data_IF_794501728483
#
_entry.id   IF_794501728483
#
_cell.length_a   1.000
_cell.length_b   1.000
_cell.length_c   1.000
_cell.angle_alpha   90.00
_cell.angle_beta   90.00
_cell.angle_gamma   90.00
#
_symmetry.space_group_name_H-M   'P 1'
#
loop_
_entity.id
_entity.type
_entity.pdbx_description
1 polymer ?
#
# COMPACT_ATOMS: atom_id res chain seq x y z
N UNK A 1 47.76 -2.55 62.16
CA UNK A 1 48.68 -3.70 61.54
C UNK A 1 47.56 -4.45 60.80
N UNK A 2 48.15 -3.90 59.39
CA UNK A 2 47.88 -4.87 58.01
C UNK A 2 47.55 -6.78 58.51
N UNK A 3 47.00 -7.49 57.78
CA UNK A 3 46.98 -8.21 56.98
C UNK A 3 46.01 -8.95 56.26
N UNK A 4 44.86 -8.68 55.43
CA UNK A 4 44.80 -9.68 54.25
C UNK A 4 44.07 -11.45 54.63
N UNK A 5 43.42 -11.91 54.26
CA UNK A 5 42.54 -11.33 52.50
C UNK A 5 41.35 -12.59 51.94
N UNK A 6 41.36 -11.75 50.99
CA UNK A 6 39.93 -11.94 50.14
C UNK A 6 39.27 -13.32 49.60
N UNK A 7 38.28 -13.63 48.63
CA UNK A 7 36.79 -12.94 48.89
C UNK A 7 35.66 -14.26 48.11
N UNK A 8 34.47 -14.10 48.15
CA UNK A 8 33.52 -14.84 47.96
C UNK A 8 32.13 -14.12 47.14
N UNK A 9 32.48 -12.92 45.90
CA UNK A 9 31.53 -12.41 44.26
C UNK A 9 30.34 -12.53 45.44
N UNK A 10 29.47 -12.00 45.18
CA UNK A 10 27.90 -11.28 44.90
C UNK A 10 28.15 -10.62 44.02
N UNK A 11 26.87 -11.36 42.57
CA UNK A 11 27.35 -11.00 41.16
C UNK A 11 25.94 -9.50 41.42
N UNK A 12 26.04 -8.16 40.92
CA UNK A 12 25.36 -7.61 40.57
C UNK A 12 25.26 -7.71 39.13
N UNK A 13 23.76 -7.25 38.82
CA UNK A 13 23.47 -7.10 37.26
C UNK A 13 23.60 -5.42 36.97
N UNK A 14 24.63 -5.48 35.89
CA UNK A 14 24.35 -3.63 35.72
C UNK A 14 23.26 -3.54 34.15
N UNK A 15 22.65 -2.71 34.42
CA UNK A 15 22.04 -2.38 33.16
C UNK A 15 22.75 -1.67 32.12
N UNK A 16 23.69 -2.00 30.96
CA UNK A 16 23.84 -1.58 29.88
C UNK A 16 22.87 -0.59 29.38
N UNK A 17 23.05 0.58 28.50
CA UNK A 17 22.97 2.09 28.27
C UNK A 17 22.72 1.34 26.63
N UNK A 18 21.72 2.09 26.15
CA UNK A 18 21.41 1.78 24.65
C UNK A 18 22.61 2.15 24.14
N UNK A 19 23.10 2.17 22.72
CA UNK A 19 24.19 2.26 22.18
C UNK A 19 23.55 3.11 20.45
N UNK A 20 23.43 3.74 20.68
CA UNK A 20 23.22 5.11 19.73
C UNK A 20 24.17 4.11 18.19
N UNK A 21 23.61 3.81 17.37
CA UNK A 21 24.08 4.21 15.97
C UNK A 21 23.79 4.98 15.14
N UNK A 22 24.61 5.52 14.91
CA UNK A 22 24.90 7.16 13.70
C UNK A 22 25.40 6.05 12.64
N UNK A 23 24.30 6.63 11.80
CA UNK A 23 24.57 5.68 10.51
C UNK A 23 25.69 7.52 9.80
N UNK A 24 26.76 7.15 9.51
CA UNK A 24 27.90 8.27 8.91
C UNK A 24 28.14 8.03 7.24
N UNK A 25 27.59 8.96 6.66
CA UNK A 25 27.56 8.48 5.55
C UNK A 25 29.15 8.96 4.61
N UNK A 26 29.86 7.90 3.75
CA UNK A 26 31.10 8.26 3.17
C UNK A 26 31.46 9.43 2.78
N UNK A 27 32.17 10.68 3.33
CA UNK A 27 32.82 11.81 2.57
C UNK A 27 33.93 11.00 2.02
N UNK A 28 33.61 10.94 0.60
CA UNK A 28 34.99 11.57 -0.19
C UNK A 28 34.65 11.08 -1.70
N UNK A 29 35.10 12.17 -2.54
CA UNK A 29 35.36 11.84 -3.64
C UNK A 29 35.31 13.33 -4.51
N UNK A 30 35.69 14.65 -4.27
CA UNK A 30 35.47 15.39 -5.20
C UNK A 30 36.86 15.66 -6.39
N UNK A 31 36.03 15.46 -7.63
CA UNK A 31 37.02 15.57 -8.93
C UNK A 31 35.92 16.24 -9.98
N UNK A 32 36.02 17.23 -10.52
CA UNK A 32 35.36 18.36 -11.56
C UNK A 32 36.04 17.29 -13.05
N UNK A 33 35.09 17.32 -13.57
CA UNK A 33 35.12 17.27 -15.01
C UNK A 33 33.86 16.93 -15.77
N UNK A 34 33.34 17.43 -16.60
CA UNK A 34 32.01 17.45 -17.43
C UNK A 34 31.81 15.90 -18.48
N UNK A 35 30.47 15.83 -18.33
CA UNK A 35 29.76 15.76 -19.76
C UNK A 35 28.60 15.19 -19.26
N UNK A 36 27.41 16.21 -19.99
CA UNK A 36 26.13 15.92 -19.66
C UNK A 36 26.68 15.35 -21.27
N UNK A 37 25.19 14.13 -21.17
CA UNK A 37 24.98 13.23 -22.26
C UNK A 37 25.40 11.69 -21.52
N UNK A 38 25.46 11.45 -20.78
CA UNK A 38 25.63 9.50 -20.70
C UNK A 38 24.92 9.19 -19.47
N UNK A 39 24.16 9.82 -18.90
CA UNK A 39 23.01 9.47 -17.66
C UNK A 39 22.15 8.20 -18.12
N UNK A 40 21.08 8.59 -19.51
CA UNK A 40 20.36 7.83 -20.22
C UNK A 40 20.63 6.12 -20.21
N UNK A 41 21.67 5.56 -20.67
CA UNK A 41 22.31 4.08 -21.31
C UNK A 41 22.38 3.51 -20.31
N UNK A 42 23.21 3.78 -19.28
CA UNK A 42 23.71 3.41 -18.00
C UNK A 42 22.29 2.47 -17.17
N UNK A 43 21.19 3.74 -17.35
CA UNK A 43 19.79 3.16 -16.51
C UNK A 43 19.53 1.71 -17.01
N UNK A 44 19.14 1.07 -18.88
CA UNK A 44 18.32 0.12 -18.80
C UNK A 44 19.65 -1.50 -18.45
N UNK A 45 20.81 -1.11 -18.06
CA UNK A 45 21.43 -2.46 -17.69
C UNK A 45 21.01 -3.15 -16.63
N UNK A 46 20.04 -2.64 -15.88
CA UNK A 46 19.64 -4.10 -14.51
C UNK A 46 17.79 -3.66 -14.58
N UNK A 47 17.33 -3.52 -15.20
CA UNK A 47 15.99 -2.92 -15.60
C UNK A 47 15.26 -4.60 -15.36
N UNK A 48 14.06 -4.55 -14.37
CA UNK A 48 13.66 -5.45 -13.87
C UNK A 48 12.15 -5.78 -14.33
N UNK A 49 11.49 -5.83 -14.92
CA UNK A 49 9.58 -6.17 -15.33
C UNK A 49 9.12 -7.64 -14.57
N UNK A 50 8.18 -7.07 -14.24
CA UNK A 50 7.24 -7.93 -13.47
C UNK A 50 5.77 -7.71 -14.17
N UNK A 51 5.33 -9.24 -14.38
CA UNK A 51 3.58 -9.07 -14.83
C UNK A 51 2.99 -9.91 -13.67
N UNK A 52 1.76 -9.54 -12.76
CA UNK A 52 0.92 -9.69 -11.80
C UNK A 52 -0.25 -10.62 -12.31
N UNK A 53 0.49 -11.86 -11.44
CA UNK A 53 -0.99 -12.90 -11.96
C UNK A 53 -1.34 -13.55 -10.76
N UNK A 54 -2.44 -14.54 -11.00
CA UNK A 54 -3.45 -14.95 -9.98
C UNK A 54 -2.46 -15.25 -8.84
N UNK A 55 -1.12 -16.44 -9.00
CA UNK A 55 -0.55 -17.04 -8.45
C UNK A 55 0.81 -15.62 -7.96
N UNK A 56 0.68 -14.72 -8.37
CA UNK A 56 1.85 -13.84 -7.66
C UNK A 56 2.55 -13.16 -9.02
N UNK A 57 4.17 -12.32 -9.07
CA UNK A 57 4.55 -11.19 -9.94
C UNK A 57 5.51 -12.69 -10.41
N UNK A 58 5.35 -12.65 -11.86
CA UNK A 58 6.53 -13.73 -12.54
C UNK A 58 7.39 -12.35 -12.49
N UNK A 59 8.63 -12.17 -12.47
CA UNK A 59 9.56 -11.59 -12.66
C UNK A 59 10.64 -11.99 -13.74
N UNK A 60 11.43 -10.89 -14.54
CA UNK A 60 11.98 -11.21 -15.93
C UNK A 60 12.89 -9.87 -16.22
N UNK A 61 13.75 -10.44 -16.44
CA UNK A 61 14.89 -9.16 -17.20
C UNK A 61 15.99 -9.45 -18.78
N UNK A 62 16.70 -8.78 -18.70
CA UNK A 62 16.89 -8.96 -20.13
C UNK A 62 18.00 -10.07 -20.35
N UNK A 63 18.11 -11.32 -20.90
CA UNK A 63 18.94 -12.44 -21.01
C UNK A 63 20.85 -11.64 -20.86
N UNK A 64 21.33 -10.87 -21.64
CA UNK A 64 22.51 -10.16 -21.12
C UNK A 64 22.67 -9.46 -20.31
N UNK A 65 21.75 -9.64 -19.19
CA UNK A 65 22.27 -8.89 -17.76
C UNK A 65 21.96 -10.25 -16.84
N UNK A 66 21.67 -10.87 -16.88
CA UNK A 66 21.72 -12.30 -16.19
C UNK A 66 23.08 -13.34 -16.72
N UNK A 67 23.46 -13.52 -15.16
CA UNK A 67 24.56 -14.23 -15.26
C UNK A 67 24.25 -16.19 -15.63
N UNK A 68 25.01 -16.48 -16.64
CA UNK A 68 24.61 -17.77 -16.47
C UNK A 68 24.10 -19.01 -15.83
N UNK A 69 24.46 -18.65 -14.37
CA UNK A 69 24.11 -19.65 -13.74
C UNK A 69 22.50 -19.38 -13.26
N UNK A 70 22.15 -18.44 -13.01
CA UNK A 70 21.20 -17.52 -12.61
C UNK A 70 19.75 -17.58 -13.89
N UNK A 71 20.29 -18.02 -14.94
CA UNK A 71 19.59 -17.79 -16.33
C UNK A 71 18.43 -19.74 -16.12
N UNK A 72 17.17 -19.28 -15.91
CA UNK A 72 16.11 -20.53 -16.04
C UNK A 72 15.20 -19.51 -17.31
N UNK A 73 15.05 -20.74 -18.21
CA UNK A 73 13.60 -20.29 -19.27
C UNK A 73 12.68 -19.57 -18.41
N UNK A 74 12.29 -18.84 -19.48
CA UNK A 74 10.81 -17.91 -19.19
C UNK A 74 9.50 -19.38 -18.68
N UNK A 75 9.80 -19.61 -17.24
CA UNK A 75 8.74 -20.56 -17.02
C UNK A 75 7.20 -20.07 -17.29
N UNK A 76 6.54 -20.51 -18.39
CA UNK A 76 5.34 -19.84 -18.06
C UNK A 76 4.75 -20.62 -17.14
N UNK A 77 4.29 -19.83 -16.33
CA UNK A 77 3.15 -19.99 -15.05
C UNK A 77 2.14 -20.86 -16.12
N UNK A 78 1.32 -21.75 -15.95
CA UNK A 78 0.16 -22.40 -16.50
C UNK A 78 -0.76 -21.93 -16.67
N UNK A 79 -1.18 -20.42 -15.92
CA UNK A 79 -2.14 -19.29 -17.18
C UNK A 79 -1.71 -18.68 -18.10
N UNK A 80 -0.30 -19.09 -18.61
CA UNK A 80 0.11 -18.01 -19.57
C UNK A 80 -0.05 -19.78 -21.11
N UNK A 81 -0.48 -19.22 -22.23
CA UNK A 81 -0.93 -20.08 -23.83
C UNK A 81 0.81 -20.11 -24.15
N UNK A 82 0.81 -21.32 -24.44
CA UNK A 82 2.58 -21.91 -25.28
C UNK A 82 2.39 -20.83 -26.44
N UNK A 83 1.64 -19.73 -27.03
CA UNK A 83 2.33 -18.79 -27.71
C UNK A 83 1.39 -17.67 -26.88
N UNK A 84 2.03 -16.46 -26.55
CA UNK A 84 1.22 -15.14 -26.68
C UNK A 84 2.04 -13.92 -27.21
N UNK A 85 1.36 -12.81 -27.63
CA UNK A 85 1.80 -11.46 -27.88
C UNK A 85 0.56 -10.66 -26.87
N UNK A 86 1.96 -10.06 -26.14
CA UNK A 86 1.41 -8.93 -25.22
C UNK A 86 2.38 -7.57 -25.74
N UNK A 87 1.47 -6.75 -24.89
CA UNK A 87 2.33 -5.52 -25.16
C UNK A 87 2.11 -4.18 -23.81
N UNK A 88 3.58 -4.17 -23.29
CA UNK A 88 3.75 -2.91 -22.00
C UNK A 88 3.70 -2.29 -22.36
N UNK A 89 2.57 -1.54 -22.00
CA UNK A 89 2.57 -0.15 -21.90
C UNK A 89 2.01 0.71 -20.34
N UNK A 90 2.48 2.09 -19.74
CA UNK A 90 2.65 2.98 -19.11
C UNK A 90 2.74 4.58 -19.04
N UNK A 91 2.35 4.97 -18.57
CA UNK A 91 1.89 6.75 -18.61
C UNK A 91 2.81 7.18 -17.41
N UNK A 92 4.15 7.07 -17.53
CA UNK A 92 5.42 8.05 -17.23
C UNK A 92 6.15 8.70 -18.20
N UNK A 93 6.54 10.23 -17.33
CA UNK A 93 7.15 11.09 -17.73
C UNK A 93 8.29 11.47 -17.00
N UNK A 94 9.50 11.05 -17.21
CA UNK A 94 10.76 11.39 -16.61
C UNK A 94 11.21 12.83 -16.00
N UNK A 95 10.50 13.58 -15.79
CA UNK A 95 10.23 14.60 -15.36
C UNK A 95 8.70 15.37 -14.35
N UNK A 96 8.41 14.46 -14.45
CA UNK A 96 6.83 14.55 -13.08
C UNK A 96 6.92 13.97 -11.87
N UNK A 97 6.02 14.90 -11.11
CA UNK A 97 5.94 14.60 -9.93
C UNK A 97 4.95 12.77 -9.60
N UNK A 98 5.71 11.88 -8.85
CA UNK A 98 4.44 10.86 -8.88
C UNK A 98 3.18 10.83 -8.81
N UNK A 99 2.49 12.18 -8.41
CA UNK A 99 1.12 12.12 -8.45
C UNK A 99 0.63 11.97 -9.60
N UNK A 100 1.32 12.91 -10.67
CA UNK A 100 1.06 13.34 -11.93
C UNK A 100 0.96 12.28 -13.06
N UNK A 101 1.76 11.20 -12.51
CA UNK A 101 2.25 9.64 -13.03
C UNK A 101 1.20 8.40 -12.33
N UNK A 102 0.61 8.71 -11.31
CA UNK A 102 -0.57 7.75 -11.10
C UNK A 102 -1.67 8.26 -11.64
N UNK A 103 -1.77 9.57 -11.60
CA UNK A 103 -3.08 9.82 -12.63
C UNK A 103 -2.83 9.52 -13.83
N UNK A 104 -1.99 9.91 -14.24
CA UNK A 104 -1.51 9.26 -15.63
C UNK A 104 -2.19 7.73 -15.82
N UNK A 105 -1.44 6.82 -15.25
CA UNK A 105 -1.81 5.38 -15.19
C UNK A 105 -3.08 5.51 -15.13
N UNK A 106 -3.89 6.09 -14.00
CA UNK A 106 -5.35 6.35 -14.28
C UNK A 106 -5.96 6.25 -15.52
N UNK A 107 -5.79 7.18 -16.14
CA UNK A 107 -6.42 7.97 -17.35
C UNK A 107 -5.94 6.74 -18.32
N UNK A 108 -4.78 6.45 -18.60
CA UNK A 108 -4.40 4.96 -19.60
C UNK A 108 -5.47 3.70 -19.08
N UNK A 109 -5.32 3.76 -17.54
CA UNK A 109 -6.47 2.40 -17.54
C UNK A 109 -8.14 2.60 -18.04
N UNK A 110 -8.06 3.64 -17.97
CA UNK A 110 -9.57 3.75 -18.52
C UNK A 110 -9.75 4.14 -19.55
N UNK A 111 -8.69 4.89 -20.49
CA UNK A 111 -9.02 4.42 -22.03
C UNK A 111 -8.46 3.30 -22.43
N UNK A 112 -7.86 2.11 -21.96
CA UNK A 112 -7.58 0.98 -22.41
C UNK A 112 -9.23 0.63 -22.30
N UNK A 113 -9.73 0.24 -21.25
CA UNK A 113 -11.02 -0.57 -20.46
C UNK A 113 -12.08 0.24 -21.51
N UNK A 114 -11.93 1.42 -22.05
CA UNK A 114 -13.12 1.90 -22.61
C UNK A 114 -13.12 1.59 -23.96
N UNK A 115 -11.74 1.58 -24.86
CA UNK A 115 -11.45 1.12 -26.08
C UNK A 115 -11.36 -0.29 -26.83
N UNK A 116 -10.40 -1.28 -25.49
CA UNK A 116 -10.33 -2.74 -25.71
C UNK A 116 -11.49 -3.42 -25.66
N UNK A 117 -11.92 -4.15 -26.47
CA UNK A 117 -12.80 -5.72 -26.49
C UNK A 117 -12.71 -6.15 -25.59
N UNK A 118 -13.63 -6.95 -24.39
CA UNK A 118 -13.07 -8.21 -23.80
C UNK A 118 -12.42 -9.09 -24.26
N UNK A 119 -12.15 -9.41 -25.38
CA UNK A 119 -11.28 -10.09 -26.49
C UNK A 119 -9.96 -10.22 -25.73
N UNK A 120 -9.47 -8.42 -25.29
CA UNK A 120 -8.10 -8.70 -24.98
C UNK A 120 -8.19 -8.52 -22.95
N UNK A 121 -7.06 -9.33 -22.56
CA UNK A 121 -6.69 -9.79 -21.23
C UNK A 121 -5.99 -8.15 -20.94
N UNK A 122 -6.20 -7.61 -19.95
CA UNK A 122 -5.57 -6.86 -19.66
C UNK A 122 -4.72 -7.14 -18.00
N UNK A 123 -3.57 -7.27 -18.15
CA UNK A 123 -2.54 -7.46 -16.85
C UNK A 123 -2.21 -6.31 -16.22
N UNK A 124 -1.97 -6.38 -15.06
CA UNK A 124 -1.11 -5.28 -14.35
C UNK A 124 0.30 -5.59 -14.13
N UNK A 125 1.05 -4.63 -13.68
CA UNK A 125 2.40 -5.03 -13.37
C UNK A 125 3.48 -3.83 -13.14
N UNK A 126 4.55 -4.14 -13.14
CA UNK A 126 5.63 -3.13 -12.98
C UNK A 126 6.89 -3.57 -13.21
N UNK A 127 7.90 -2.29 -13.06
CA UNK A 127 9.32 -2.44 -13.56
C UNK A 127 9.95 -1.54 -12.55
N UNK A 128 11.15 -2.01 -12.03
CA UNK A 128 11.90 -1.55 -11.08
C UNK A 128 13.89 -1.47 -11.74
N UNK A 129 14.60 -1.34 -10.84
CA UNK A 129 16.26 -1.04 -10.87
C UNK A 129 16.24 -1.75 -9.10
N UNK A 130 16.81 -2.95 -9.26
CA UNK A 130 16.98 -3.47 -8.02
C UNK A 130 17.76 -2.66 -6.92
N UNK A 131 18.76 -1.83 -7.59
CA UNK A 131 19.61 -0.85 -6.85
C UNK A 131 19.57 0.57 -6.33
N UNK A 132 18.27 0.88 -6.89
CA UNK A 132 17.52 1.84 -6.98
C UNK A 132 16.00 1.66 -7.12
N UNK A 133 15.99 1.71 -5.75
CA UNK A 133 14.52 1.43 -4.81
C UNK A 133 12.98 2.29 -5.70
N UNK A 134 13.44 3.95 -5.68
CA UNK A 134 13.12 5.13 -5.84
C UNK A 134 12.62 5.01 -7.71
N UNK A 135 13.16 3.84 -8.35
CA UNK A 135 12.96 3.65 -10.03
C UNK A 135 11.37 2.80 -9.60
N UNK A 136 10.45 2.39 -9.22
CA UNK A 136 9.61 1.37 -9.11
C UNK A 136 8.28 2.35 -10.11
N UNK A 137 7.52 1.55 -11.04
CA UNK A 137 7.01 2.21 -11.97
C UNK A 137 5.62 1.03 -12.26
N UNK A 138 4.96 1.10 -11.55
CA UNK A 138 3.22 0.32 -12.82
C UNK A 138 3.33 0.59 -13.92
N UNK A 139 2.97 -0.54 -14.57
CA UNK A 139 3.22 -0.81 -15.98
C UNK A 139 1.80 -1.72 -16.34
N UNK A 140 1.01 -1.83 -17.50
CA UNK A 140 0.19 -2.44 -17.90
C UNK A 140 0.28 -3.29 -19.38
N UNK A 141 -0.12 -4.65 -19.62
CA UNK A 141 0.24 -5.72 -20.21
C UNK A 141 -0.86 -5.57 -21.14
N UNK A 142 -1.21 -5.34 -22.16
CA UNK A 142 -1.97 -5.63 -23.06
C UNK A 142 -2.07 -7.00 -23.79
N UNK A 143 -2.67 -8.49 -23.45
CA UNK A 143 -2.31 -9.75 -24.25
C UNK A 143 -3.43 -9.62 -25.65
N UNK A 144 -2.81 -10.30 -26.64
CA UNK A 144 -3.51 -10.38 -27.90
C UNK A 144 -3.36 -11.77 -28.02
N UNK A 145 -4.47 -12.77 -28.27
CA UNK A 145 -4.10 -14.14 -28.72
C UNK A 145 -3.28 -14.24 -30.08
N UNK A 146 -3.37 -13.25 -30.96
CA UNK A 146 -2.57 -13.43 -32.57
C UNK A 146 -1.89 -11.67 -32.77
N UNK A 147 -0.92 -12.03 -33.27
CA UNK A 147 -0.55 -10.93 -34.00
C UNK A 147 -1.59 -9.59 -34.78
N UNK A 148 -1.71 -8.79 -33.85
CA UNK A 148 -3.20 -8.15 -34.17
C UNK A 148 -2.21 -5.83 -34.29
N UNK A 149 -2.65 -5.86 -35.78
CA UNK A 149 -2.15 -4.56 -36.23
C UNK A 149 -3.17 -3.51 -36.13
N UNK A 150 -4.52 -3.48 -35.68
CA UNK A 150 -5.09 -2.46 -35.18
C UNK A 150 -4.73 -2.49 -33.62
N UNK A 151 -4.62 -3.58 -32.71
CA UNK A 151 -3.76 -3.50 -31.29
C UNK A 151 -2.57 -2.47 -31.04
N UNK A 152 -1.43 -3.07 -32.25
CA UNK A 152 -0.07 -2.25 -32.00
C UNK A 152 -0.27 -0.85 -31.90
N UNK A 153 -1.15 -0.58 -33.22
CA UNK A 153 -1.80 0.96 -33.73
C UNK A 153 -2.17 1.53 -32.37
N UNK A 154 -3.24 0.86 -31.72
CA UNK A 154 -3.66 1.10 -30.51
C UNK A 154 -3.12 1.76 -29.58
N UNK A 155 -1.70 0.71 -29.02
CA UNK A 155 -1.00 0.58 -28.08
C UNK A 155 -0.05 1.90 -28.61
N UNK A 156 0.64 1.82 -30.07
CA UNK A 156 1.02 3.19 -30.12
C UNK A 156 0.60 4.43 -29.92
N UNK A 157 -0.80 5.00 -30.46
CA UNK A 157 -1.48 6.13 -29.90
C UNK A 157 -1.69 6.27 -28.42
N UNK A 158 -1.57 5.45 -27.84
CA UNK A 158 -1.63 5.40 -26.25
C UNK A 158 -0.21 5.58 -25.26
N UNK A 159 1.09 5.58 -26.07
CA UNK A 159 2.57 5.42 -25.79
C UNK A 159 2.42 7.05 -26.49
N UNK A 160 2.00 7.66 -27.43
CA UNK A 160 1.87 8.69 -27.98
C UNK A 160 1.11 10.13 -26.91
N UNK A 161 -0.03 9.59 -26.84
CA UNK A 161 -1.11 10.50 -26.07
C UNK A 161 -0.53 11.05 -24.48
N UNK A 162 -0.04 9.27 -24.05
CA UNK A 162 0.41 9.55 -22.79
C UNK A 162 1.67 10.28 -22.79
N UNK A 163 2.64 10.55 -23.44
CA UNK A 163 4.03 10.99 -23.38
C UNK A 163 5.49 9.92 -23.67
N UNK A 164 4.82 8.35 -23.78
CA UNK A 164 5.79 7.22 -23.86
C UNK A 164 6.74 7.60 -25.14
N UNK A 165 7.95 7.01 -24.63
CA UNK A 165 9.16 7.71 -25.90
C UNK A 165 8.73 6.02 -26.42
N UNK A 166 8.44 5.34 -25.56
CA UNK A 166 9.05 3.82 -26.02
C UNK A 166 7.29 3.30 -25.61
N UNK A 167 7.24 1.89 -25.97
CA UNK A 167 6.29 1.09 -25.34
C UNK A 167 7.44 -0.74 -26.07
N UNK A 168 7.05 -1.32 -25.39
CA UNK A 168 7.32 -3.02 -25.53
C UNK A 168 6.32 -3.99 -25.83
N UNK A 169 6.63 -4.74 -27.23
CA UNK A 169 6.06 -5.72 -28.09
C UNK A 169 6.85 -7.11 -27.44
N UNK A 170 6.02 -8.02 -26.93
CA UNK A 170 6.73 -9.19 -26.09
C UNK A 170 5.87 -10.67 -27.08
N UNK A 171 6.70 -11.51 -27.12
CA UNK A 171 6.39 -12.44 -28.29
C UNK A 171 7.33 -13.59 -27.30
N UNK A 172 5.92 -14.54 -26.47
CA UNK A 172 6.08 -15.68 -26.01
C UNK A 172 5.81 -16.87 -26.76
N UNK A 173 7.08 -17.86 -26.97
CA UNK A 173 7.06 -19.02 -27.75
C UNK A 173 7.53 -20.49 -27.44
N UNK A 174 7.06 -20.95 -26.66
CA UNK A 174 7.53 -22.59 -26.59
C UNK A 174 8.63 -22.12 -24.90
N UNK A 175 8.03 -21.80 -24.11
CA UNK A 175 8.96 -20.92 -23.25
C UNK A 175 10.28 -19.86 -23.28
N UNK A 176 9.98 -19.37 -24.55
CA UNK A 176 10.96 -18.28 -24.93
C UNK A 176 10.40 -16.77 -24.96
N UNK A 177 10.72 -15.82 -24.10
CA UNK A 177 9.99 -14.48 -24.67
C UNK A 177 11.01 -13.80 -25.14
N UNK A 178 10.76 -13.32 -26.52
CA UNK A 178 11.31 -12.24 -27.06
C UNK A 178 10.57 -10.75 -26.92
N UNK A 179 11.33 -9.42 -26.37
CA UNK A 179 11.00 -8.19 -26.33
C UNK A 179 11.54 -7.56 -27.33
N UNK A 180 10.51 -6.65 -28.07
CA UNK A 180 11.07 -5.67 -29.05
C UNK A 180 10.93 -4.62 -28.16
N UNK A 181 11.27 -3.57 -28.18
CA UNK A 181 11.49 -2.06 -27.73
C UNK A 181 10.92 -1.35 -29.31
N UNK A 182 9.99 -0.26 -29.05
CA UNK A 182 9.53 0.34 -29.66
C UNK A 182 9.30 1.63 -29.64
N UNK A 183 10.76 2.52 -30.06
CA UNK A 183 10.66 3.89 -29.95
C UNK A 183 9.52 4.67 -30.66
N UNK A 184 8.82 5.61 -30.29
CA UNK A 184 7.99 6.55 -30.57
C UNK A 184 8.18 7.77 -30.69
N UNK A 185 9.08 7.82 -32.16
CA UNK A 185 9.31 9.29 -32.68
C UNK A 185 8.62 9.68 -34.28
N UNK A 186 8.96 11.06 -34.51
CA UNK A 186 8.28 11.51 -35.58
C UNK A 186 9.09 11.37 -36.57
N UNK A 187 10.71 10.48 -36.24
CA UNK A 187 10.91 9.85 -37.56
C UNK A 187 11.62 8.63 -38.23
N UNK A 188 10.45 7.75 -37.09
CA UNK A 188 10.29 6.05 -37.95
C UNK A 188 10.53 5.62 -36.51
N UNK A 189 10.36 4.34 -36.46
CA UNK A 189 10.64 3.32 -35.67
C UNK A 189 11.60 2.30 -35.72
N UNK A 190 12.19 2.70 -34.48
CA UNK A 190 13.22 1.60 -34.05
C UNK A 190 13.08 0.52 -33.12
N UNK A 191 13.54 -0.48 -33.88
CA UNK A 191 13.61 -1.94 -33.05
C UNK A 191 14.27 -2.25 -32.96
N UNK A 192 14.68 -3.06 -31.37
CA UNK A 192 16.08 -3.52 -31.06
C UNK A 192 15.09 -4.85 -29.99
N UNK A 193 15.30 -5.84 -30.43
CA UNK A 193 14.76 -7.68 -30.48
C UNK A 193 16.15 -7.90 -29.26
N UNK A 194 15.26 -8.14 -27.57
CA UNK A 194 15.99 -9.02 -27.16
C UNK A 194 15.25 -10.14 -26.27
N UNK A 195 16.45 -11.52 -25.66
CA UNK A 195 15.72 -12.28 -25.58
C UNK A 195 15.43 -12.00 -23.66
N UNK A 196 14.27 -12.36 -22.94
CA UNK A 196 14.15 -12.01 -21.59
C UNK A 196 13.69 -13.57 -21.20
N UNK A 197 15.13 -13.30 -19.56
CA UNK A 197 14.47 -14.72 -18.70
C UNK A 197 13.97 -14.17 -17.51
N UNK A 198 13.18 -15.56 -16.86
CA UNK A 198 12.70 -15.08 -14.97
C UNK A 198 14.17 -14.91 -14.34
N UNK A 199 13.79 -13.72 -13.55
CA UNK A 199 14.93 -13.75 -12.25
C UNK A 199 14.11 -13.87 -11.29
N UNK A 200 15.06 -14.11 -10.14
CA UNK A 200 14.82 -15.08 -8.77
C UNK A 200 13.93 -13.37 -8.30
N UNK A 201 12.25 -13.40 -7.50
CA UNK A 201 11.74 -12.75 -6.73
C UNK A 201 13.00 -12.06 -5.80
N UNK A 202 12.42 -10.40 -5.65
CA UNK A 202 12.98 -9.83 -4.75
C UNK A 202 12.87 -10.34 -3.44
N UNK A 203 13.09 -9.79 -2.51
CA UNK A 203 13.48 -10.22 -0.95
C UNK A 203 11.90 -10.02 -0.79
N UNK A 204 10.73 -8.77 -1.21
CA UNK A 204 10.20 -8.17 -0.78
C UNK A 204 9.77 -7.10 -1.92
N UNK A 205 8.08 -7.18 -1.87
CA UNK A 205 8.06 -6.78 -3.09
C UNK A 205 8.16 -5.34 -3.57
N UNK A 206 8.71 -4.45 -4.40
CA UNK A 206 9.57 -3.85 -4.78
C UNK A 206 8.17 -2.22 -4.40
N UNK A 207 6.90 -2.09 -4.72
CA UNK A 207 6.34 -1.18 -3.57
C UNK A 207 6.96 -0.90 -2.62
N UNK A 208 7.56 -1.94 -2.01
CA UNK A 208 7.78 -1.84 -0.33
C UNK A 208 9.11 -1.38 -0.05
N UNK A 209 10.00 -1.25 -1.05
CA UNK A 209 11.26 -1.18 -0.94
C UNK A 209 11.84 0.57 -0.51
N UNK A 210 11.25 1.27 -0.85
CA UNK A 210 10.76 3.28 -0.44
C UNK A 210 9.64 3.54 -0.14
N UNK A 211 9.42 4.68 0.99
CA UNK A 211 8.59 4.77 1.50
C UNK A 211 7.80 5.69 -0.12
N UNK A 212 8.10 6.41 -1.04
CA UNK A 212 7.45 6.80 -2.10
C UNK A 212 7.20 5.93 -2.87
N UNK A 213 6.93 4.39 -2.62
CA UNK A 213 6.71 3.47 -3.97
C UNK A 213 5.28 3.29 -3.61
N UNK A 214 4.76 3.55 -2.32
CA UNK A 214 3.13 2.89 -2.20
C UNK A 214 2.43 4.32 -1.66
N UNK A 215 1.28 4.07 -1.12
CA UNK A 215 0.40 4.45 -0.35
C UNK A 215 -0.29 4.04 1.02
N UNK A 216 0.77 4.05 1.65
CA UNK A 216 0.93 3.94 2.67
C UNK A 216 1.49 5.09 3.72
N UNK A 217 1.22 5.60 4.83
CA UNK A 217 1.63 7.02 5.15
C UNK A 217 1.66 6.77 6.38
N UNK A 218 2.61 7.23 6.88
CA UNK A 218 3.67 7.31 8.67
C UNK A 218 3.70 8.73 9.07
N UNK A 219 3.19 9.72 8.20
CA UNK A 219 3.45 11.31 8.57
C UNK A 219 2.17 12.18 8.04
N UNK A 220 1.39 12.97 8.82
CA UNK A 220 0.54 13.92 8.56
C UNK A 220 1.06 14.80 7.57
N UNK A 221 2.68 14.96 7.02
CA UNK A 221 2.97 16.03 6.01
C UNK A 221 3.16 15.46 4.92
N UNK A 222 3.17 14.16 4.96
CA UNK A 222 3.31 13.47 4.16
C UNK A 222 2.19 13.48 2.87
N UNK A 223 1.13 13.21 3.50
CA UNK A 223 -0.55 12.74 3.11
C UNK A 223 -0.59 14.64 2.96
N UNK A 224 -0.43 15.25 3.57
CA UNK A 224 -0.64 17.12 3.35
C UNK A 224 0.21 17.42 1.89
N UNK A 225 1.18 16.66 1.16
CA UNK A 225 2.31 17.04 -0.04
C UNK A 225 1.59 16.24 -1.04
N UNK A 226 0.89 14.91 -0.74
CA UNK A 226 0.55 14.53 -2.17
C UNK A 226 -0.92 15.18 -2.47
N UNK A 227 -1.45 15.98 -1.37
CA UNK A 227 -2.63 16.49 -1.81
C UNK A 227 -2.60 17.90 -2.35
N UNK A 228 -1.40 18.56 -1.85
CA UNK A 228 -1.09 20.20 -2.34
C UNK A 228 -0.55 19.72 -3.48
N UNK A 229 -0.29 18.50 -4.51
CA UNK A 229 0.22 18.44 -5.78
C UNK A 229 -0.72 18.49 -6.30
N UNK A 230 -2.29 17.86 -6.09
CA UNK A 230 -3.66 17.70 -6.56
C UNK A 230 -4.45 19.05 -6.72
N UNK A 231 -3.83 20.25 -6.54
CA UNK A 231 -4.99 21.55 -6.52
C UNK A 231 -6.18 21.55 -7.37
N UNK A 232 -6.11 20.91 -8.20
CA UNK A 232 -7.28 20.35 -9.41
C UNK A 232 -8.71 19.46 -8.87
N UNK A 233 -8.06 19.10 -8.18
CA UNK A 233 -9.24 17.81 -7.17
C UNK A 233 -10.04 18.58 -6.66
N UNK A 234 -11.25 18.25 -6.77
CA UNK A 234 -12.37 19.05 -6.47
C UNK A 234 -12.01 18.51 -4.63
N UNK A 235 -12.66 19.82 -3.82
CA UNK A 235 -12.50 19.70 -2.34
C UNK A 235 -11.14 19.09 -1.74
N UNK A 236 -9.73 19.42 -2.90
CA UNK A 236 -8.54 19.17 -1.95
C UNK A 236 -7.97 20.69 -1.29
N UNK A 237 -8.86 21.82 -1.51
CA UNK A 237 -8.17 23.21 -0.79
C UNK A 237 -9.03 23.04 0.10
N UNK A 238 -10.48 22.99 0.33
CA UNK A 238 -11.43 22.71 1.53
C UNK A 238 -10.29 21.74 2.37
N UNK A 239 -9.79 20.50 1.43
CA UNK A 239 -9.31 19.62 2.82
C UNK A 239 -8.03 20.02 3.66
N UNK A 240 -7.30 20.10 2.78
CA UNK A 240 -5.88 21.47 3.09
C UNK A 240 -6.36 22.40 3.81
N UNK A 241 -7.58 23.05 3.90
CA UNK A 241 -8.01 24.27 4.98
C UNK A 241 -8.36 23.62 6.60
N UNK A 242 -9.59 22.98 5.79
CA UNK A 242 -9.93 22.12 7.26
C UNK A 242 -8.73 21.27 8.10
N UNK A 243 -7.98 20.56 7.79
CA UNK A 243 -6.78 20.27 8.30
C UNK A 243 -5.59 20.98 9.09
N UNK A 244 -5.35 22.37 8.19
CA UNK A 244 -4.53 23.40 8.68
C UNK A 244 -5.19 23.68 9.48
N UNK A 245 -6.53 23.88 9.81
CA UNK A 245 -7.23 24.66 10.74
C UNK A 245 -7.47 23.62 12.27
N UNK A 246 -7.45 22.38 12.14
CA UNK A 246 -7.74 21.88 12.89
C UNK A 246 -6.45 21.07 13.94
N UNK A 247 -5.43 20.79 12.37
CA UNK A 247 -4.34 19.46 13.19
C UNK A 247 -3.51 20.50 13.15
N UNK A 248 -2.54 21.20 14.07
CA UNK A 248 -1.10 22.08 14.85
C UNK A 248 -0.09 21.45 13.16
N UNK A 249 0.48 22.98 13.27
CA UNK A 249 1.36 22.79 11.90
C UNK A 249 2.43 21.49 13.11
N UNK A 250 2.86 22.41 14.15
CA UNK A 250 3.70 21.38 15.23
C UNK A 250 2.93 21.02 16.33
N UNK A 251 2.98 19.78 16.72
CA UNK A 251 2.74 19.05 18.01
C UNK A 251 3.28 18.10 18.68
N UNK A 252 3.44 17.95 19.66
CA UNK A 252 4.27 17.09 20.19
C UNK A 252 3.35 15.45 20.51
N UNK A 253 3.11 14.79 20.01
CA UNK A 253 2.20 13.84 19.93
C UNK A 253 2.47 13.00 21.54
N UNK A 254 3.32 12.49 21.79
CA UNK A 254 3.38 12.51 23.08
C UNK A 254 2.77 12.99 24.63
N UNK A 255 2.88 14.42 24.35
CA UNK A 255 1.75 15.56 25.02
C UNK A 255 0.51 15.03 24.69
N UNK A 256 0.03 15.18 23.62
CA UNK A 256 -1.11 14.36 23.39
C UNK A 256 -1.87 13.36 23.86
N UNK A 257 -0.50 12.09 23.78
CA UNK A 257 -0.87 11.09 24.21
C UNK A 257 -1.16 10.95 26.22
N UNK A 258 -0.40 11.89 26.73
CA UNK A 258 -0.19 12.03 28.08
C UNK A 258 -1.43 12.71 28.56
N UNK A 259 -2.05 13.66 27.60
CA UNK A 259 -3.52 13.82 28.05
C UNK A 259 -4.70 13.44 28.04
N UNK A 260 -4.49 12.04 27.68
CA UNK A 260 -5.19 11.14 27.27
C UNK A 260 -6.09 10.45 28.26
N UNK A 261 -6.24 11.18 29.57
CA UNK A 261 -6.79 10.72 31.01
C UNK A 261 -7.80 9.33 31.02
N UNK A 262 -8.27 8.94 29.98
CA UNK A 262 -9.44 7.68 29.67
C UNK A 262 -9.01 6.86 28.49
N UNK A 263 -9.70 5.56 27.66
CA UNK A 263 -8.86 4.91 27.22
C UNK A 263 -9.88 5.15 25.86
N UNK A 264 -9.15 5.10 24.83
CA UNK A 264 -9.08 5.01 23.49
C UNK A 264 -9.36 3.70 22.69
N UNK A 265 -10.38 3.17 22.30
CA UNK A 265 -10.58 2.00 21.58
C UNK A 265 -10.90 2.20 20.27
N UNK A 266 -10.03 1.50 19.07
CA UNK A 266 -10.65 1.56 17.69
C UNK A 266 -10.84 -0.01 17.73
N UNK A 267 -12.18 0.08 16.62
CA UNK A 267 -12.64 -1.01 16.15
C UNK A 267 -11.92 -0.73 14.64
N UNK A 268 -11.58 -2.51 14.38
CA UNK A 268 -11.22 -2.65 12.93
C UNK A 268 -12.46 -3.73 12.72
N UNK A 269 -12.47 -4.00 10.85
CA UNK A 269 -12.74 -5.15 10.24
C UNK A 269 -13.23 -5.01 8.93
N UNK A 270 -13.30 -5.92 8.07
CA UNK A 270 -13.77 -5.65 7.16
C UNK A 270 -15.15 -5.46 6.55
N UNK A 271 -15.56 -4.72 5.85
CA UNK A 271 -17.09 -4.69 5.76
C UNK A 271 -18.19 -5.72 5.70
N UNK A 272 -19.36 -5.52 6.26
CA UNK A 272 -20.28 -6.55 6.87
C UNK A 272 -19.80 -7.49 8.01
N UNK A 273 -19.14 -7.14 9.21
CA UNK A 273 -18.90 -7.86 9.94
C UNK A 273 -19.40 -7.94 11.15
N UNK A 274 -20.04 -6.69 10.99
CA UNK A 274 -21.09 -6.16 12.12
C UNK A 274 -21.20 -5.59 12.98
N UNK A 275 -19.96 -4.68 12.30
CA UNK A 275 -19.10 -3.58 13.12
C UNK A 275 -19.70 -2.69 13.86
N UNK A 276 -20.60 -2.13 12.85
CA UNK A 276 -21.66 -0.84 13.49
C UNK A 276 -22.25 -1.09 14.28
N UNK A 277 -22.72 -2.27 14.43
CA UNK A 277 -23.81 -2.86 15.83
C UNK A 277 -23.11 -2.83 17.01
N UNK A 278 -21.70 -3.89 16.86
CA UNK A 278 -21.05 -3.40 17.97
C UNK A 278 -20.62 -2.22 18.52
N UNK A 279 -19.57 -0.94 17.79
CA UNK A 279 -19.53 -0.10 18.01
C UNK A 279 -20.61 0.64 18.64
N UNK A 280 -21.93 0.63 18.12
CA UNK A 280 -22.84 1.26 19.11
C UNK A 280 -23.17 1.03 20.17
N UNK A 281 -23.00 -0.37 21.04
CA UNK A 281 -23.72 -1.25 21.47
C UNK A 281 -21.97 -0.76 22.74
N UNK A 282 -21.01 -0.53 22.56
CA UNK A 282 -20.13 -0.80 23.02
C UNK A 282 -19.84 1.08 23.29
N UNK A 283 -19.78 2.00 22.43
CA UNK A 283 -19.95 3.67 22.98
C UNK A 283 -21.04 3.75 24.06
N UNK A 284 -22.26 2.97 24.09
CA UNK A 284 -23.43 3.45 25.08
C UNK A 284 -22.98 2.73 26.34
N UNK A 285 -22.43 1.60 26.28
CA UNK A 285 -21.63 0.76 27.83
C UNK A 285 -20.76 1.37 28.18
N UNK A 286 -20.15 2.26 27.90
CA UNK A 286 -18.77 3.21 27.81
C UNK A 286 -19.38 4.12 28.26
N UNK A 287 -20.25 4.69 27.95
CA UNK A 287 -21.21 6.29 27.94
C UNK A 287 -19.83 7.26 26.86
N UNK A 288 -19.41 6.34 26.00
CA UNK A 288 -18.58 7.36 25.44
C UNK A 288 -18.54 7.71 23.62
N UNK A 289 -18.19 8.67 23.11
CA UNK A 289 -18.89 8.58 22.14
C UNK A 289 -18.43 7.78 20.88
N UNK A 290 -18.93 7.35 19.69
CA UNK A 290 -18.56 6.50 18.77
C UNK A 290 -18.00 7.37 17.37
N UNK A 291 -16.78 7.83 17.42
CA UNK A 291 -16.51 8.49 16.46
C UNK A 291 -15.90 7.52 14.97
N UNK A 292 -15.74 8.07 13.98
CA UNK A 292 -15.84 7.43 12.55
C UNK A 292 -14.64 8.18 11.94
N UNK A 293 -13.85 7.31 10.74
CA UNK A 293 -13.32 7.67 9.94
C UNK A 293 -14.03 7.43 8.36
N UNK A 294 -13.93 8.46 7.69
CA UNK A 294 -13.54 10.00 7.91
C UNK A 294 -14.28 10.71 9.04
N UNK A 295 -13.94 11.96 9.47
CA UNK A 295 -15.05 12.41 10.47
C UNK A 295 -15.48 13.51 9.96
N UNK A 296 -16.35 14.40 10.28
CA UNK A 296 -17.98 14.53 9.99
C UNK A 296 -17.32 15.92 9.12
N UNK A 297 -16.50 16.76 9.60
CA UNK A 297 -15.43 18.29 8.93
C UNK A 297 -14.93 17.91 7.52
N UNK A 298 -14.95 16.64 7.45
CA UNK A 298 -14.41 16.17 5.91
C UNK A 298 -15.29 15.09 5.29
N UNK A 299 -16.06 14.54 5.70
CA UNK A 299 -17.70 13.28 5.59
C UNK A 299 -17.54 13.53 3.92
N UNK A 300 -18.24 14.99 3.69
CA UNK A 300 -18.41 14.93 2.44
C UNK A 300 -17.79 14.90 1.22
N UNK A 301 -16.57 14.79 1.39
CA UNK A 301 -15.79 14.73 0.33
C UNK A 301 -15.27 13.28 0.09
N UNK A 302 -16.11 12.61 0.73
CA UNK A 302 -15.63 11.57 0.33
C UNK A 302 -15.93 10.86 -1.15
N UNK A 303 -17.40 10.69 -0.96
CA UNK A 303 -17.38 10.61 -3.38
C UNK A 303 -16.14 11.02 -3.51
N UNK A 304 -15.47 12.13 -3.86
CA UNK A 304 -15.11 12.97 -4.57
C UNK A 304 -13.19 11.75 -4.42
N UNK A 305 -13.11 12.11 -3.27
CA UNK A 305 -12.19 10.71 -3.21
C UNK A 305 -11.95 9.47 -3.01
N UNK A 306 -13.25 9.01 -3.39
CA UNK A 306 -12.72 7.35 -3.06
C UNK A 306 -13.15 6.89 -4.87
N UNK A 307 -13.23 8.15 -5.56
CA UNK A 307 -12.96 8.23 -7.11
C UNK A 307 -11.68 8.63 -7.61
N UNK A 308 -10.62 9.11 -6.94
CA UNK A 308 -9.24 8.88 -6.84
C UNK A 308 -8.44 7.91 -6.79
N UNK A 309 -7.64 7.91 -7.46
CA UNK A 309 -6.28 6.97 -7.39
C UNK A 309 -6.07 6.58 -6.29
N UNK A 310 -5.38 5.71 -5.94
CA UNK A 310 -4.99 4.86 -4.02
C UNK A 310 -3.94 5.78 -3.83
N UNK A 311 -3.16 6.45 -4.17
CA UNK A 311 -2.19 7.55 -3.66
C UNK A 311 -2.99 8.51 -3.21
N UNK A 312 -3.66 9.15 -3.47
CA UNK A 312 -4.67 10.61 -3.35
C UNK A 312 -5.32 10.29 -2.51
N UNK A 313 -6.17 8.90 -2.75
CA UNK A 313 -7.48 8.29 -1.82
C UNK A 313 -6.80 8.29 -0.23
N UNK A 314 -5.89 7.76 -0.49
CA UNK A 314 -5.33 7.55 0.89
C UNK A 314 -4.64 8.56 1.73
N UNK A 315 -4.13 9.26 1.52
CA UNK A 315 -3.84 10.91 1.31
C UNK A 315 -5.01 11.28 2.28
N UNK A 316 -6.39 11.38 1.51
CA UNK A 316 -7.59 12.07 2.32
C UNK A 316 -8.04 11.33 3.54
N UNK A 317 -8.12 9.85 3.43
CA UNK A 317 -8.12 9.20 4.51
C UNK A 317 -6.96 9.48 5.74
N UNK A 318 -5.75 9.28 5.29
CA UNK A 318 -4.88 9.73 6.23
C UNK A 318 -4.96 11.41 7.03
N UNK A 319 -5.13 12.18 6.32
CA UNK A 319 -5.95 13.34 6.68
C UNK A 319 -6.73 13.03 7.33
N UNK A 320 -7.32 12.55 7.45
CA UNK A 320 -8.93 12.52 8.22
C UNK A 320 -8.47 11.82 9.45
N UNK A 321 -7.39 10.55 9.28
CA UNK A 321 -7.00 10.50 10.79
C UNK A 321 -6.47 11.25 11.46
N UNK A 322 -5.59 12.48 10.96
CA UNK A 322 -4.84 13.10 12.13
C UNK A 322 -5.75 14.39 12.40
N UNK A 323 -6.94 14.55 11.49
CA UNK A 323 -8.21 15.97 12.20
C UNK A 323 -8.51 14.95 12.98
N UNK A 324 -9.19 13.47 13.10
CA UNK A 324 -9.69 12.52 13.94
C UNK A 324 -9.11 12.35 15.42
N UNK A 325 -7.55 12.18 15.42
CA UNK A 325 -6.90 12.18 16.73
C UNK A 325 -7.14 13.52 17.13
N UNK A 326 -7.12 14.63 16.99
CA UNK A 326 -7.18 15.90 17.70
C UNK A 326 -8.74 15.96 18.57
N UNK A 327 -9.83 15.23 17.10
CA UNK A 327 -10.89 15.67 18.09
C UNK A 327 -10.71 14.03 19.61
N UNK A 328 -10.15 13.09 19.02
CA UNK A 328 -10.09 12.02 20.16
C UNK A 328 -9.74 12.42 21.54
N UNK A 329 -7.77 13.10 21.00
CA UNK A 329 -7.23 13.33 22.41
C UNK A 329 -8.51 14.84 23.05
N UNK A 330 -9.14 15.49 22.28
CA UNK A 330 -10.05 16.10 23.65
C UNK A 330 -11.18 15.49 24.34
N UNK A 331 -11.75 14.68 23.84
CA UNK A 331 -12.75 13.61 24.28
C UNK A 331 -12.11 12.76 25.39
N UNK A 332 -10.94 12.23 25.05
CA UNK A 332 -10.06 11.30 25.90
C UNK A 332 -9.62 11.85 27.27
N UNK A 333 -9.99 12.96 27.15
CA UNK A 333 -9.24 14.15 28.79
C UNK A 333 -10.88 13.80 29.75
N UNK A 334 -11.95 13.50 29.42
CA UNK A 334 -13.14 13.10 30.14
C UNK A 334 -13.88 11.98 30.20
N UNK A 335 -13.55 11.58 29.30
CA UNK A 335 -14.80 9.85 29.28
C UNK A 335 -13.97 9.19 27.83
N UNK A 336 -13.73 8.05 27.84
CA UNK A 336 -13.62 6.69 27.13
C UNK A 336 -14.32 7.07 25.53
N UNK A 337 -13.23 6.57 24.39
CA UNK A 337 -13.86 7.04 23.22
C UNK A 337 -13.72 6.14 22.06
N UNK A 338 -14.65 5.77 21.91
CA UNK A 338 -14.49 4.53 20.50
C UNK A 338 -14.77 4.70 19.24
N UNK A 339 -13.95 4.19 18.32
CA UNK A 339 -13.31 4.62 16.81
C UNK A 339 -14.26 3.58 16.01
N UNK A 340 -14.89 3.76 14.97
CA UNK A 340 -14.67 3.31 13.94
C UNK A 340 -13.85 3.40 13.10
N UNK A 341 -12.77 2.39 12.86
CA UNK A 341 -11.98 2.66 11.64
C UNK A 341 -10.72 3.62 12.07
N UNK A 342 -9.83 3.44 12.44
CA UNK A 342 -8.45 4.30 11.76
C UNK A 342 -7.41 4.11 11.03
N UNK A 343 -6.01 4.18 11.81
CA UNK A 343 -4.92 4.58 10.54
C UNK A 343 -4.74 2.48 10.32
N UNK A 344 -5.16 2.35 11.41
CA UNK A 344 -5.29 0.17 10.36
C UNK A 344 -5.56 0.03 9.48
N UNK A 345 -7.17 0.48 9.01
CA UNK A 345 -7.62 0.80 8.32
C UNK A 345 -7.44 1.06 6.63
N UNK A 346 -7.18 2.39 6.71
CA UNK A 346 -6.37 2.78 5.94
C UNK A 346 -4.96 2.48 5.15
N UNK A 347 -3.95 1.75 6.46
CA UNK A 347 -2.66 1.09 5.92
C UNK A 347 -3.02 -0.23 5.48
N UNK A 348 -4.06 -0.85 6.35
CA UNK A 348 -3.79 -2.65 5.78
C UNK A 348 -4.39 -2.37 3.89
N UNK A 349 -5.66 -1.84 3.70
CA UNK A 349 -6.28 -1.15 2.66
C UNK A 349 -4.95 -1.06 1.43
N UNK A 350 -4.13 -0.15 1.99
CA UNK A 350 -3.27 0.39 1.21
C UNK A 350 -2.27 -0.92 0.99
N UNK A 351 -1.59 -1.42 1.73
CA UNK A 351 -0.74 -2.65 1.62
C UNK A 351 -1.17 -3.80 0.77
N UNK A 352 -2.56 -4.20 0.60
CA UNK A 352 -2.89 -5.48 0.10
C UNK A 352 -3.34 -4.85 -1.08
N UNK A 353 -3.69 -3.50 -1.00
CA UNK A 353 -4.20 -3.28 -3.19
C UNK A 353 -2.76 -2.70 -3.52
N UNK A 354 -1.45 -2.61 -2.72
CA UNK A 354 -0.32 -2.14 -3.57
C UNK A 354 0.58 -3.23 -3.92
N UNK A 355 0.29 -4.42 -3.27
CA UNK A 355 1.02 -6.02 -3.86
C UNK A 355 0.07 -6.03 -5.04
N UNK A 356 -1.19 -6.24 -5.03
CA UNK A 356 -2.40 -6.29 -6.50
C UNK A 356 -2.29 -7.35 -6.81
N UNK A 357 -1.41 -8.18 -6.44
CA UNK A 357 -2.11 -10.29 -7.16
C UNK A 357 -1.24 -10.97 -6.01
N UNK A 358 -1.16 -12.54 -5.91
CA UNK A 358 -0.75 -13.73 -5.29
C UNK A 358 -1.72 -13.48 -4.23
N UNK A 359 -1.14 -14.40 -2.85
CA UNK A 359 -1.70 -14.43 -1.82
C UNK A 359 -0.93 -13.97 -0.79
N UNK A 360 -0.61 -13.75 0.51
CA UNK A 360 -0.36 -13.43 1.47
C UNK A 360 0.83 -13.52 1.89
N UNK A 361 1.84 -14.32 0.86
CA UNK A 361 2.96 -14.53 0.96
C UNK A 361 3.79 -13.57 0.29
N UNK A 362 3.21 -12.68 -0.64
CA UNK A 362 3.28 -11.64 -1.24
C UNK A 362 3.31 -10.76 -0.61
N UNK A 363 2.85 -10.30 0.47
CA UNK A 363 3.53 -9.05 1.71
C UNK A 363 4.61 -9.12 2.23
N UNK A 364 4.86 -8.32 2.71
CA UNK A 364 5.86 -7.43 3.21
C UNK A 364 6.33 -8.58 4.67
N UNK A 365 7.79 -8.86 4.72
CA UNK A 365 7.46 -9.61 5.95
C UNK A 365 6.89 -9.09 7.29
N UNK A 366 6.83 -9.82 8.57
CA UNK A 366 6.29 -8.99 9.95
C UNK A 366 7.72 -8.68 10.16
N UNK A 367 7.32 -7.31 11.29
CA UNK A 367 8.21 -6.33 11.77
C UNK A 367 9.11 -5.46 10.60
N UNK A 368 8.33 -5.60 8.99
CA UNK A 368 9.06 -4.41 7.77
C UNK A 368 8.28 -3.08 8.43
N UNK A 369 9.22 -1.84 7.90
CA UNK A 369 8.86 -0.52 8.69
C UNK A 369 6.96 -0.58 8.27
N UNK A 370 6.94 -0.70 7.41
CA UNK A 370 5.61 -0.08 6.58
C UNK A 370 4.19 -0.39 7.79
N UNK A 371 4.44 -1.65 8.72
CA UNK A 371 3.23 -2.00 9.16
C UNK A 371 3.73 -1.33 10.87
N UNK A 372 4.50 -0.81 10.74
CA UNK A 372 4.81 0.61 12.07
C UNK A 372 3.75 1.51 12.15
N UNK A 373 3.20 1.92 13.18
CA UNK A 373 2.33 3.04 13.80
C UNK A 373 3.23 4.47 13.40
N UNK A 374 2.53 5.25 12.55
CA UNK A 374 3.05 6.80 12.77
C UNK A 374 3.62 7.49 13.72
N UNK A 375 4.84 7.69 14.03
CA UNK A 375 5.30 8.30 15.25
C UNK A 375 4.64 9.82 15.62
N UNK A 376 3.95 10.30 14.72
CA UNK A 376 3.08 11.40 15.05
C UNK A 376 1.67 11.72 15.31
N UNK A 377 1.32 10.33 15.13
CA UNK A 377 -0.49 10.29 15.39
C UNK A 377 -0.49 9.50 16.70
N UNK A 378 -1.64 10.19 17.00
CA UNK A 378 -2.17 9.60 18.48
C UNK A 378 -2.83 7.97 18.34
N UNK A 379 -1.80 7.43 19.54
CA UNK A 379 -1.92 5.96 19.58
C UNK A 379 -3.36 5.42 20.17
N UNK A 380 -4.26 4.63 19.51
CA UNK A 380 -5.41 4.09 20.61
C UNK A 380 -4.67 3.37 22.12
N UNK A 381 -5.11 2.90 22.65
CA UNK A 381 -4.60 2.29 24.07
C UNK A 381 -5.47 0.64 23.66
N UNK A 382 -6.29 0.39 22.75
CA UNK A 382 -6.65 -0.92 22.32
C UNK A 382 -7.18 -0.29 20.66
N UNK A 383 -6.54 -1.35 20.11
CA UNK A 383 -6.72 -1.85 18.87
C UNK A 383 -7.68 -3.48 18.96
N UNK A 384 -8.88 -3.80 18.40
CA UNK A 384 -9.43 -4.45 18.39
C UNK A 384 -9.93 -5.08 16.62
N UNK A 385 -9.47 -6.33 16.11
CA UNK A 385 -9.74 -6.54 15.02
C UNK A 385 -11.34 -7.49 15.13
N UNK A 386 -12.57 -7.30 14.43
CA UNK A 386 -13.84 -7.92 13.82
C UNK A 386 -13.17 -8.99 12.87
N UNK A 387 -13.14 -10.50 13.31
CA UNK A 387 -12.95 -11.23 12.26
C UNK A 387 -14.07 -11.95 12.17
N UNK A 388 -14.86 -12.40 11.18
CA UNK A 388 -16.54 -13.13 10.75
C UNK A 388 -15.32 -14.30 9.82
N UNK A 389 -16.22 -15.62 9.69
CA UNK A 389 -15.97 -16.72 9.07
C UNK A 389 -16.47 -16.72 7.84
N UNK A 390 -15.90 -16.93 6.73
CA UNK A 390 -16.75 -16.91 5.16
C UNK A 390 -17.97 -16.82 5.05
N UNK A 391 -18.31 -17.96 6.05
CA UNK A 391 -19.76 -18.57 5.61
C UNK A 391 -20.89 -17.77 6.35
N UNK A 392 -20.40 -16.97 7.80
CA UNK A 392 -20.95 -15.89 8.22
C UNK A 392 -21.37 -14.38 7.59
N UNK A 393 -20.07 -14.58 6.87
CA UNK A 393 -20.14 -13.15 5.77
C UNK A 393 -20.71 -13.30 4.84
N UNK A 394 -20.49 -14.00 3.84
CA UNK A 394 -21.58 -14.77 2.79
C UNK A 394 -22.97 -14.06 3.11
N UNK A 395 -23.88 -15.08 4.19
CA UNK A 395 -25.05 -14.23 4.39
C UNK A 395 -25.14 -13.11 4.74
N UNK A 396 -24.20 -12.46 5.46
CA UNK A 396 -24.90 -11.24 5.31
C UNK A 396 -24.31 -9.65 4.56
N UNK A 397 -23.43 -10.16 3.23
CA UNK A 397 -23.30 -9.34 2.43
C UNK A 397 -24.93 -9.52 1.49
N UNK A 398 -25.73 -10.99 1.29
CA UNK A 398 -26.83 -11.15 0.55
C UNK A 398 -27.88 -10.06 1.38
N UNK A 399 -28.36 -10.01 2.35
CA UNK A 399 -28.95 -8.76 3.01
C UNK A 399 -28.57 -7.20 2.98
N UNK A 400 -27.67 -7.03 1.91
CA UNK A 400 -27.14 -5.71 1.52
C UNK A 400 -27.84 -5.04 0.20
N UNK A 401 -29.23 -4.34 0.15
CA UNK A 401 -29.26 -3.76 -1.44
C UNK A 401 -28.81 -2.45 -1.26
N UNK A 402 -28.41 -2.27 -2.17
CA UNK A 402 -27.92 -0.41 -2.52
C UNK A 402 -26.45 -0.09 -1.95
N UNK A 403 -25.64 0.39 -3.37
CA UNK A 403 -24.56 1.43 -3.44
C UNK A 403 -23.11 0.48 -2.63
N UNK A 404 -22.65 -0.12 -3.51
CA UNK A 404 -21.25 -0.34 -2.79
C UNK A 404 -19.92 0.15 -3.65
N UNK A 405 -19.16 0.41 -2.70
CA UNK A 405 -17.53 0.87 -3.37
C UNK A 405 -17.06 0.17 -4.13
N UNK A 406 -16.43 0.50 -4.47
CA UNK A 406 -15.37 -0.44 -5.96
C UNK A 406 -14.63 -1.28 -4.64
N UNK A 407 -13.60 -0.93 -3.55
CA UNK A 407 -13.06 -2.15 -2.51
C UNK A 407 -14.47 -2.88 -1.91
N UNK A 408 -15.59 -2.64 -1.63
CA UNK A 408 -16.62 -3.82 -1.35
C UNK A 408 -16.75 -4.32 -2.03
N UNK A 409 -16.48 -3.88 -3.62
CA UNK A 409 -17.04 -5.07 -4.19
C UNK A 409 -15.76 -5.91 -4.66
N UNK A 410 -14.74 -5.33 -4.44
CA UNK A 410 -13.42 -6.19 -4.81
C UNK A 410 -13.04 -7.10 -3.51
N UNK A 411 -13.76 -6.83 -2.26
CA UNK A 411 -13.63 -7.65 -0.93
C UNK A 411 -14.48 -8.71 -1.69
N UNK A 412 -15.91 -8.73 -2.33
CA UNK A 412 -16.68 -9.74 -2.58
C UNK A 412 -16.39 -10.70 -3.43
N UNK A 413 -15.46 -10.33 -4.31
CA UNK A 413 -14.82 -11.32 -5.88
C UNK A 413 -13.77 -11.66 -5.21
N UNK A 414 -12.78 -11.13 -4.63
CA UNK A 414 -11.16 -11.91 -4.77
C UNK A 414 -11.16 -12.42 -3.44
N UNK A 415 -11.16 -13.56 -3.04
CA UNK A 415 -11.16 -14.53 -1.96
C UNK A 415 -9.31 -13.75 -1.71
N UNK A 416 -8.30 -13.85 -2.11
CA UNK A 416 -7.18 -13.26 -2.42
C UNK A 416 -6.91 -11.90 -1.59
N UNK A 417 -7.26 -11.26 -2.25
CA UNK A 417 -7.35 -10.02 -1.98
C UNK A 417 -7.78 -9.82 -0.51
N UNK A 418 -8.88 -10.59 0.26
CA UNK A 418 -9.12 -10.53 1.54
C UNK A 418 -8.19 -11.43 2.66
N UNK A 419 -7.42 -12.61 1.67
CA UNK A 419 -6.75 -13.07 2.50
C UNK A 419 -5.23 -11.87 2.75
N UNK A 420 -4.91 -11.27 2.21
CA UNK A 420 -3.60 -9.88 1.79
C UNK A 420 -4.10 -9.39 2.55
N UNK A 421 -5.59 -8.73 2.63
CA UNK A 421 -6.30 -7.86 3.56
C UNK A 421 -6.48 -7.91 5.20
N UNK A 422 -6.58 -9.51 5.63
CA UNK A 422 -6.59 -9.71 6.66
C UNK A 422 -5.08 -9.85 7.12
N UNK A 423 -4.33 -10.94 6.80
CA UNK A 423 -3.10 -10.55 7.06
C UNK A 423 -2.31 -9.03 6.94
N UNK A 424 -2.53 -8.59 6.25
CA UNK A 424 -2.04 -7.07 6.48
C UNK A 424 -2.74 -6.49 8.20
N UNK A 425 -3.37 -6.45 8.32
CA UNK A 425 -4.55 -6.31 9.42
C UNK A 425 -3.58 -6.93 10.62
N UNK A 426 -2.93 -8.52 10.65
CA UNK A 426 -2.56 -9.03 11.42
C UNK A 426 -0.98 -9.17 11.71
N UNK A 427 -0.06 -8.02 10.47
CA UNK A 427 1.44 -7.58 10.43
C UNK A 427 1.66 -6.41 11.74
N UNK A 428 0.00 -5.11 11.13
CA UNK A 428 0.42 -4.22 11.96
C UNK A 428 0.82 -4.12 13.19
N UNK A 429 1.84 -3.36 13.34
CA UNK A 429 2.17 -3.25 15.11
C UNK A 429 2.59 -1.95 15.68
N UNK A 430 2.05 -1.84 17.06
CA UNK A 430 2.29 -0.75 17.94
C UNK A 430 1.17 0.50 17.94
N UNK A 431 -0.15 0.11 17.96
CA UNK A 431 -0.07 -0.78 18.44
C UNK A 431 -0.81 -1.92 17.42
N UNK A 432 -0.62 -3.48 18.20
CA UNK A 432 -1.13 -4.35 17.73
C UNK A 432 -2.51 -4.87 17.90
N UNK A 433 -3.55 -5.82 16.90
CA UNK A 433 -5.05 -5.96 16.91
C UNK A 433 -5.11 -7.14 17.57
N UNK A 434 -6.21 -7.11 18.96
CA UNK A 434 -6.26 -7.95 19.33
C UNK A 434 -7.73 -8.40 18.46
N UNK A 435 -7.43 -9.55 17.96
CA UNK A 435 -8.53 -10.72 17.37
C UNK A 435 -9.85 -10.78 18.30
N UNK A 436 -10.92 -9.82 17.77
CA UNK A 436 -12.46 -10.95 18.07
C UNK A 436 -13.23 -11.58 17.09
N UNK A 437 -13.33 -12.99 17.85
CA UNK A 437 -14.08 -13.65 16.65
C UNK A 437 -15.69 -12.85 16.18
N UNK A 438 -16.41 -12.41 15.52
CA UNK A 438 -17.35 -12.02 15.24
C UNK A 438 -18.42 -13.24 15.06
N UNK A 439 -17.87 -14.46 14.52
CA UNK A 439 -18.94 -15.21 13.94
C UNK A 439 -20.04 -16.25 14.67
N UNK A 440 -19.75 -15.48 15.99
CA UNK A 440 -21.17 -16.28 17.03
C UNK A 440 -22.45 -15.01 16.89
N UNK A 441 -23.33 -15.60 17.77
CA UNK A 441 -24.59 -14.81 18.25
C UNK A 441 -24.10 -13.15 18.47
N UNK A 442 -24.77 -11.85 18.29
CA UNK A 442 -24.58 -10.24 18.75
C UNK A 442 -24.17 -10.54 19.89
N UNK A 443 -24.80 -11.36 20.83
CA UNK A 443 -24.32 -11.31 22.18
C UNK A 443 -23.01 -11.85 22.96
N UNK A 444 -22.92 -13.30 21.98
CA UNK A 444 -21.44 -13.67 22.72
C UNK A 444 -20.46 -13.27 21.87
N UNK A 445 -19.91 -12.62 20.93
CA UNK A 445 -19.69 -11.55 19.85
C UNK A 445 -19.02 -10.11 20.97
N UNK A 446 -20.38 -9.72 21.80
CA UNK A 446 -20.38 -8.68 22.33
C UNK A 446 -19.71 -9.28 23.93
N UNK A 447 -19.62 -9.90 24.37
CA UNK A 447 -19.40 -10.91 25.99
C UNK A 447 -17.56 -11.00 25.64
N UNK A 448 -17.61 -11.30 24.71
CA UNK A 448 -16.20 -11.47 24.18
C UNK A 448 -15.22 -9.93 23.75
N UNK A 449 -16.06 -9.24 23.47
CA UNK A 449 -15.85 -7.77 23.29
C UNK A 449 -15.30 -7.43 24.96
N UNK A 450 -16.40 -7.53 25.34
CA UNK A 450 -16.20 -6.94 26.96
C UNK A 450 -15.37 -7.44 27.62
N UNK A 451 -14.97 -9.17 27.28
CA UNK A 451 -13.55 -9.73 28.23
C UNK A 451 -12.36 -9.23 27.76
N UNK A 452 -12.28 -9.01 26.17
CA UNK A 452 -11.29 -8.07 26.08
C UNK A 452 -11.08 -6.62 26.86
N UNK A 453 -11.88 -5.76 26.73
CA UNK A 453 -12.04 -4.83 27.46
C UNK A 453 -11.20 -5.00 29.04
N UNK A 454 -11.82 -6.07 29.66
CA UNK A 454 -11.40 -6.43 30.91
C UNK A 454 -9.59 -6.68 31.33
N UNK A 455 -9.45 -7.45 30.14
CA UNK A 455 -8.54 -7.93 30.03
C UNK A 455 -7.03 -6.96 29.78
N UNK A 456 -7.19 -5.86 29.19
CA UNK A 456 -6.64 -4.56 29.08
C UNK A 456 -6.91 -3.18 30.00
N UNK A 457 -7.73 -3.96 31.05
CA UNK A 457 -7.91 -2.84 32.06
C UNK A 457 -8.45 -1.71 31.98
N UNK A 458 -9.13 -1.90 30.82
CA UNK A 458 -10.43 -0.65 30.50
C UNK A 458 -11.26 -0.94 31.56
N UNK A 459 -12.00 -2.08 31.46
CA UNK A 459 -13.10 -2.19 32.21
C UNK A 459 -12.47 -2.67 34.03
N UNK A 460 -13.38 -2.10 34.72
CA UNK A 460 -12.66 -2.77 36.13
C UNK A 460 -13.62 -4.19 36.65
N UNK A 461 -13.65 -4.92 36.84
CA UNK A 461 -14.94 -5.67 37.86
C UNK A 461 -15.73 -5.25 38.55
#
# INVERSE_FOLDING_TARGET
>A
MSVGAFPSRFVRYSLRKPCNICYKPPQTCRRRFGSKFKMAEDQDKKLVHAIETESGPIYFSRATQISQKDAASFSTPKEFPDFAVFYSVSAYRSKNPRVNDIRANSRLLGDIGNNLGPEHALLHGFSFIPEQPDTFRKQFFILSPTVNEPLNRFVREMAVKFGQPEYFEHVLTEGKLLQTRVEVSDGGTRHEEEEMMTVEPPPCHPAFLHPDNNAVFHSYNRAMNILRECPDVEGVSELLSVASALVPGTFNVASLQEKCEHPVIVLEGLDATGKTTLTERLGKMLSAPVLQSPPPPIRHLREVFDSQPELIRRAYYTLGNYILAMQVAAEAQTRPVVIDRFWHSTTAYSIATEVGCGDESQLPPRGHHVYTWPSDLLKPHLAMLLMVNEASRGARLEGRGMGKTKEEIRLEKSVLFRKRLVEAYLRLENPSLQVVNASGSKEEVFASTVQVLKDFNILRD
#
